data_IF_347913227189
#
_entry.id   IF_347913227189
#
_cell.length_a   1.000
_cell.length_b   1.000
_cell.length_c   1.000
_cell.angle_alpha   90.00
_cell.angle_beta   90.00
_cell.angle_gamma   90.00
#
_symmetry.space_group_name_H-M   'P 1'
#
loop_
_entity.id
_entity.type
_entity.pdbx_description
1 polymer ?
#
# COMPACT_ATOMS: atom_id res chain seq x y z
N UNK A 1 -33.71 3.18 19.55
CA UNK A 1 -34.84 2.31 18.84
C UNK A 1 -34.87 3.51 17.56
N UNK A 2 -34.46 2.95 16.56
CA UNK A 2 -34.98 2.97 15.03
C UNK A 2 -35.88 2.84 14.58
N UNK A 3 -36.78 3.37 14.97
CA UNK A 3 -38.35 4.07 14.35
C UNK A 3 -38.73 3.00 13.02
N UNK A 4 -39.84 2.59 13.21
CA UNK A 4 -39.93 1.51 12.49
C UNK A 4 -40.36 2.32 10.97
N UNK A 5 -41.17 3.95 10.99
CA UNK A 5 -41.27 4.54 10.06
C UNK A 5 -39.74 4.67 9.41
N UNK A 6 -38.57 4.92 10.00
CA UNK A 6 -37.58 5.74 9.20
C UNK A 6 -36.61 3.79 8.73
N UNK A 7 -36.85 2.80 8.71
CA UNK A 7 -36.65 1.69 8.11
C UNK A 7 -37.41 1.62 6.59
N UNK A 8 -38.75 1.82 6.70
CA UNK A 8 -39.37 1.55 5.77
C UNK A 8 -38.98 2.90 4.65
N UNK A 9 -38.75 3.99 5.23
CA UNK A 9 -38.50 4.91 3.84
C UNK A 9 -37.04 4.94 3.51
N UNK A 10 -36.35 3.96 4.56
CA UNK A 10 -34.96 3.79 3.78
C UNK A 10 -35.04 2.60 2.79
N UNK A 11 -35.76 1.98 3.35
CA UNK A 11 -36.03 0.86 2.03
C UNK A 11 -36.90 0.85 0.82
N UNK A 12 -37.77 1.74 0.82
CA UNK A 12 -38.34 2.70 -0.31
C UNK A 12 -37.18 3.48 -1.05
N UNK A 13 -36.35 4.46 -0.68
CA UNK A 13 -35.00 4.69 -1.26
C UNK A 13 -34.20 3.84 -1.85
N UNK A 14 -33.98 2.93 -1.14
CA UNK A 14 -32.83 1.77 -1.56
C UNK A 14 -33.37 1.52 -3.19
N UNK A 15 -35.06 0.98 -2.77
CA UNK A 15 -35.49 0.18 -4.44
C UNK A 15 -35.63 1.21 -5.20
N UNK A 16 -35.98 2.30 -4.69
CA UNK A 16 -36.24 3.33 -6.08
C UNK A 16 -35.05 3.99 -6.81
N UNK A 17 -34.19 4.36 -5.89
CA UNK A 17 -32.31 4.08 -6.70
C UNK A 17 -31.51 3.23 -7.29
N UNK A 18 -32.03 2.02 -6.89
CA UNK A 18 -32.00 0.75 -7.57
C UNK A 18 -31.84 0.74 -8.49
N UNK A 19 -33.70 1.02 -8.87
CA UNK A 19 -34.24 0.59 -10.15
C UNK A 19 -34.11 1.69 -11.03
N UNK A 20 -33.78 2.77 -10.59
CA UNK A 20 -33.08 3.94 -11.69
C UNK A 20 -31.85 4.26 -12.31
N UNK A 21 -31.05 3.36 -11.01
CA UNK A 21 -29.84 3.53 -11.65
C UNK A 21 -29.64 2.70 -12.40
N UNK A 22 -29.96 1.11 -12.14
CA UNK A 22 -30.04 0.13 -12.77
C UNK A 22 -30.46 0.09 -14.56
N UNK A 23 -32.05 1.11 -14.89
CA UNK A 23 -32.19 1.31 -15.44
C UNK A 23 -31.93 2.37 -16.61
N UNK A 24 -30.86 2.90 -16.18
CA UNK A 24 -30.04 3.84 -16.54
C UNK A 24 -30.88 5.35 -16.77
N UNK A 25 -32.40 5.46 -15.65
CA UNK A 25 -33.44 6.65 -16.04
C UNK A 25 -32.64 7.83 -14.85
N UNK A 26 -31.46 7.50 -14.47
CA UNK A 26 -30.56 8.41 -13.36
C UNK A 26 -29.20 8.55 -13.69
N UNK A 27 -28.93 10.08 -13.89
CA UNK A 27 -27.54 10.15 -14.49
C UNK A 27 -26.96 10.72 -12.73
N UNK A 28 -25.42 10.89 -12.81
CA UNK A 28 -24.85 10.82 -11.24
C UNK A 28 -25.02 12.55 -10.92
N UNK A 29 -25.66 13.56 -11.53
CA UNK A 29 -26.14 14.97 -10.98
C UNK A 29 -26.69 14.29 -10.30
N UNK A 30 -28.33 13.94 -10.74
CA UNK A 30 -29.57 13.60 -10.27
C UNK A 30 -29.57 12.38 -9.11
N UNK A 31 -28.38 11.33 -9.24
CA UNK A 31 -28.00 10.52 -7.99
C UNK A 31 -27.87 11.50 -6.62
N UNK A 32 -26.80 12.81 -6.70
CA UNK A 32 -26.38 13.46 -5.65
C UNK A 32 -27.65 14.35 -5.47
N UNK A 33 -28.67 14.73 -6.44
CA UNK A 33 -29.31 16.12 -5.82
C UNK A 33 -28.66 16.98 -6.27
N UNK A 34 -28.04 17.25 -7.67
CA UNK A 34 -27.24 18.78 -7.24
C UNK A 34 -27.51 18.93 -8.97
N UNK A 35 -27.10 20.17 -9.47
CA UNK A 35 -27.72 20.53 -10.77
C UNK A 35 -26.46 20.44 -11.75
N UNK A 36 -26.30 20.26 -13.19
CA UNK A 36 -25.02 19.95 -14.14
C UNK A 36 -23.84 20.94 -13.77
N UNK A 37 -24.19 22.46 -13.32
CA UNK A 37 -23.30 23.40 -13.72
C UNK A 37 -22.49 23.54 -12.04
N UNK A 38 -22.86 22.65 -11.38
CA UNK A 38 -22.72 22.50 -9.39
C UNK A 38 -20.93 22.39 -9.78
N UNK A 39 -20.71 23.41 -8.49
CA UNK A 39 -19.13 23.51 -8.84
C UNK A 39 -18.42 22.32 -7.66
N UNK A 40 -17.22 22.15 -7.60
CA UNK A 40 -16.22 21.22 -7.03
C UNK A 40 -17.21 21.21 -5.42
N UNK A 41 -17.31 21.94 -4.74
CA UNK A 41 -17.25 22.27 -3.13
C UNK A 41 -18.96 21.11 -2.82
N UNK A 42 -19.64 21.73 -3.76
CA UNK A 42 -21.25 21.50 -3.19
C UNK A 42 -21.85 20.08 -3.92
N UNK A 43 -20.48 19.47 -5.03
CA UNK A 43 -20.71 17.83 -5.04
C UNK A 43 -19.95 17.08 -4.05
N UNK A 44 -18.82 17.74 -3.33
CA UNK A 44 -18.11 17.23 -2.22
C UNK A 44 -19.01 17.40 -0.62
N UNK A 45 -20.32 18.03 -1.15
CA UNK A 45 -21.54 18.52 0.07
C UNK A 45 -22.21 17.46 -0.22
N UNK A 46 -22.81 17.22 -1.36
CA UNK A 46 -23.58 16.65 -1.98
C UNK A 46 -23.58 15.04 -1.98
N UNK A 47 -22.47 14.44 -1.69
CA UNK A 47 -21.98 13.25 -1.57
C UNK A 47 -21.95 13.11 0.14
N UNK A 48 -21.48 14.06 0.65
CA UNK A 48 -21.51 13.65 2.25
C UNK A 48 -22.55 13.53 2.77
N UNK A 49 -24.01 14.14 2.42
CA UNK A 49 -25.37 14.05 2.43
C UNK A 49 -25.71 12.66 2.57
N UNK A 50 -25.49 12.19 1.21
CA UNK A 50 -25.89 11.13 0.42
C UNK A 50 -24.96 9.87 1.41
N UNK A 51 -23.93 9.69 1.61
CA UNK A 51 -23.43 8.59 1.82
C UNK A 51 -23.31 8.52 3.70
N UNK A 52 -23.72 9.56 3.94
CA UNK A 52 -24.02 9.32 5.74
C UNK A 52 -25.67 8.16 5.40
N UNK A 53 -26.72 8.36 4.60
CA UNK A 53 -27.64 7.23 4.62
C UNK A 53 -27.39 6.47 4.19
N UNK A 54 -26.36 6.10 3.36
CA UNK A 54 -25.59 4.59 2.80
C UNK A 54 -24.46 4.13 3.42
N UNK A 55 -24.05 5.16 4.88
CA UNK A 55 -23.00 4.06 5.90
C UNK A 55 -22.87 2.59 5.89
N UNK A 56 -21.79 2.06 5.59
CA UNK A 56 -21.40 0.29 6.14
C UNK A 56 -22.31 0.02 7.51
N UNK A 57 -22.35 1.13 8.51
CA UNK A 57 -23.01 0.38 9.62
C UNK A 57 -24.86 0.46 9.33
N UNK A 58 -25.03 1.22 8.33
CA UNK A 58 -26.60 1.03 7.88
C UNK A 58 -27.02 -0.07 6.97
N UNK A 59 -25.85 -0.33 6.19
CA UNK A 59 -26.07 -1.15 5.26
C UNK A 59 -26.29 -2.86 6.24
N UNK A 60 -24.96 -2.79 6.87
CA UNK A 60 -24.81 -3.86 7.97
C UNK A 60 -25.87 -4.17 8.70
N UNK A 61 -26.88 -3.40 8.98
CA UNK A 61 -28.20 -3.62 9.91
C UNK A 61 -29.10 -4.04 8.89
N UNK A 62 -29.57 -4.19 7.90
CA UNK A 62 -30.33 -4.83 7.07
C UNK A 62 -30.15 -6.26 7.26
N UNK A 63 -31.54 -6.93 7.45
CA UNK A 63 -31.26 -8.18 7.79
C UNK A 63 -31.78 -9.00 6.09
N UNK A 64 -32.29 -8.18 5.76
CA UNK A 64 -32.54 -9.07 4.08
C UNK A 64 -31.70 -8.81 3.18
N UNK A 65 -30.56 -10.09 2.83
CA UNK A 65 -29.97 -10.09 1.89
C UNK A 65 -29.71 -9.17 0.19
N UNK A 66 -31.19 -9.38 -0.09
CA UNK A 66 -31.59 -8.85 -1.61
C UNK A 66 -31.60 -7.25 -1.00
N UNK A 67 -32.09 -6.58 -0.28
CA UNK A 67 -31.68 -5.53 0.11
C UNK A 67 -30.72 -4.78 0.05
N UNK A 68 -29.71 -5.59 1.08
CA UNK A 68 -28.24 -4.98 1.25
C UNK A 68 -27.94 -5.29 0.45
N UNK A 69 -27.51 -6.13 -0.63
CA UNK A 69 -26.61 -6.06 -2.22
C UNK A 69 -26.97 -5.14 -2.84
N UNK A 70 -28.95 -4.67 -2.76
CA UNK A 70 -29.07 -3.41 -3.59
C UNK A 70 -28.62 -1.96 -2.52
N UNK A 71 -28.58 -1.59 -1.70
CA UNK A 71 -28.05 -0.82 -1.10
C UNK A 71 -26.34 -0.35 -1.10
N UNK A 72 -25.23 -1.66 -0.70
CA UNK A 72 -24.20 -1.93 -1.94
C UNK A 72 -23.85 -1.01 -2.78
N UNK A 73 -24.92 -1.56 -3.68
CA UNK A 73 -24.99 -1.32 -5.48
C UNK A 73 -25.09 -0.39 -5.78
N UNK A 74 -25.70 1.09 -4.25
CA UNK A 74 -26.40 2.40 -4.62
C UNK A 74 -25.07 3.25 -4.00
N UNK A 75 -24.66 2.58 -2.81
CA UNK A 75 -23.44 3.12 -1.96
C UNK A 75 -22.47 3.35 -3.39
N UNK A 76 -21.99 1.76 -4.17
CA UNK A 76 -21.02 2.44 -5.12
C UNK A 76 -21.00 3.11 -6.36
N UNK A 77 -22.28 3.19 -6.14
CA UNK A 77 -22.40 4.42 -7.66
C UNK A 77 -22.23 5.91 -6.93
N UNK A 78 -22.69 6.21 -5.39
CA UNK A 78 -22.60 7.46 -4.79
C UNK A 78 -21.38 7.73 -5.02
N UNK A 79 -20.33 6.88 -4.37
CA UNK A 79 -18.43 6.76 -4.35
C UNK A 79 -18.27 7.05 -6.27
N UNK A 80 -18.80 6.43 -7.32
CA UNK A 80 -18.71 6.51 -8.49
C UNK A 80 -18.33 8.02 -8.63
N UNK A 81 -20.05 8.52 -8.79
CA UNK A 81 -20.63 9.49 -9.17
C UNK A 81 -19.76 11.02 -8.30
N UNK A 82 -19.10 10.66 -7.43
CA UNK A 82 -18.39 11.60 -6.27
C UNK A 82 -17.00 11.82 -7.40
N UNK A 83 -16.48 10.74 -7.49
CA UNK A 83 -15.01 10.30 -8.05
C UNK A 83 -14.82 10.95 -9.66
N UNK A 84 -16.05 10.77 -10.65
CA UNK A 84 -16.01 11.12 -12.09
C UNK A 84 -16.20 12.51 -12.03
N UNK A 85 -17.60 13.52 -11.18
CA UNK A 85 -17.75 14.78 -10.97
C UNK A 85 -16.79 15.37 -10.38
N UNK A 86 -15.81 15.00 -9.91
CA UNK A 86 -14.83 15.31 -9.14
C UNK A 86 -13.68 15.75 -9.89
N UNK A 87 -13.42 14.70 -10.80
CA UNK A 87 -12.13 14.40 -12.16
C UNK A 87 -13.06 15.65 -13.18
N UNK A 88 -11.89 16.69 -13.55
CA UNK A 88 -12.44 17.21 -14.86
C UNK A 88 -12.72 16.77 -15.98
N UNK A 89 -11.34 15.48 -16.12
CA UNK A 89 -11.62 15.14 -17.40
C UNK A 89 -12.86 14.17 -17.91
N UNK A 90 -12.95 13.57 -16.53
CA UNK A 90 -13.58 12.19 -16.22
C UNK A 90 -15.00 12.54 -16.74
N UNK A 91 -15.55 13.84 -15.81
CA UNK A 91 -16.98 14.41 -15.97
C UNK A 91 -16.99 14.95 -17.27
N UNK A 92 -16.28 15.69 -17.78
CA UNK A 92 -16.12 16.24 -19.51
C UNK A 92 -16.47 15.25 -20.51
N UNK A 93 -15.79 14.08 -20.59
CA UNK A 93 -16.24 12.70 -20.90
C UNK A 93 -17.45 11.87 -20.76
N UNK A 94 -18.07 12.14 -19.77
CA UNK A 94 -19.39 11.78 -19.36
C UNK A 94 -20.25 12.63 -19.91
N UNK A 95 -19.97 13.86 -20.16
CA UNK A 95 -21.03 14.72 -20.19
C UNK A 95 -21.21 14.50 -21.57
N UNK A 96 -19.84 14.68 -22.36
CA UNK A 96 -20.14 14.17 -24.22
C UNK A 96 -20.87 12.63 -24.14
N UNK A 97 -20.68 12.02 -23.50
CA UNK A 97 -21.51 10.79 -23.52
C UNK A 97 -23.17 10.76 -23.41
N UNK A 98 -23.56 12.23 -23.16
CA UNK A 98 -24.69 12.75 -22.91
C UNK A 98 -25.65 12.01 -21.19
N UNK A 99 -24.39 11.73 -20.47
CA UNK A 99 -24.70 11.66 -18.82
C UNK A 99 -24.94 9.99 -18.95
N UNK A 100 -24.23 9.28 -19.71
CA UNK A 100 -24.40 7.72 -19.84
C UNK A 100 -23.36 6.90 -19.09
N UNK A 101 -23.17 6.44 -18.45
CA UNK A 101 -22.43 5.49 -17.70
C UNK A 101 -21.68 4.65 -18.57
N UNK A 102 -20.56 4.61 -18.40
CA UNK A 102 -19.70 2.99 -19.28
C UNK A 102 -20.36 2.20 -18.49
N UNK A 103 -21.07 1.12 -19.64
CA UNK A 103 -21.66 -0.27 -19.23
C UNK A 103 -20.71 -0.95 -18.73
N UNK A 104 -20.82 -1.92 -17.95
CA UNK A 104 -20.18 -2.55 -17.04
C UNK A 104 -19.23 -3.63 -17.98
N UNK A 105 -19.41 -3.77 -19.44
CA UNK A 105 -18.73 -4.05 -20.45
C UNK A 105 -17.59 -2.76 -21.24
N UNK A 106 -17.84 -1.53 -20.40
CA UNK A 106 -17.05 -0.47 -21.12
C UNK A 106 -16.15 -0.13 -20.60
N UNK A 107 -16.42 -0.42 -19.38
CA UNK A 107 -15.12 -0.11 -18.12
C UNK A 107 -14.10 -1.22 -19.06
N UNK A 108 -12.93 -0.96 -19.36
CA UNK A 108 -12.14 -2.68 -19.63
C UNK A 108 -11.92 -3.07 -17.69
N UNK A 109 -12.07 -4.08 -17.45
CA UNK A 109 -12.16 -4.95 -16.21
C UNK A 109 -10.44 -4.48 -16.05
N UNK A 110 -10.49 -3.35 -15.38
CA UNK A 110 -9.04 -3.29 -14.88
C UNK A 110 -8.41 -4.66 -14.01
N UNK A 111 -7.83 -5.02 -15.19
CA UNK A 111 -6.78 -5.98 -15.01
C UNK A 111 -6.53 -6.21 -13.31
N UNK A 112 -6.93 -6.60 -12.47
CA UNK A 112 -5.70 -6.38 -11.15
C UNK A 112 -4.72 -6.29 -10.78
N UNK A 113 -3.99 -6.86 -11.77
CA UNK A 113 -2.66 -7.33 -11.62
C UNK A 113 -1.71 -5.48 -12.41
N UNK A 114 -2.93 -4.89 -13.30
CA UNK A 114 -2.69 -4.00 -13.52
C UNK A 114 -2.71 -2.93 -12.83
N UNK A 115 -3.99 -2.53 -12.31
CA UNK A 115 -3.71 -1.83 -11.37
C UNK A 115 -3.14 -2.41 -9.79
N UNK A 116 -2.33 -3.48 -9.52
CA UNK A 116 -1.63 -3.39 -8.54
C UNK A 116 -0.20 -2.81 -8.75
N UNK A 117 0.15 -2.47 -10.09
CA UNK A 117 1.31 -2.05 -10.59
C UNK A 117 0.67 -0.76 -10.63
N UNK A 118 0.38 0.14 -11.02
CA UNK A 118 -0.33 1.52 -11.01
C UNK A 118 -0.21 2.14 -9.83
N UNK A 119 -0.92 1.57 -8.68
CA UNK A 119 -0.87 1.44 -7.55
C UNK A 119 0.80 1.87 -6.83
N UNK A 120 1.22 0.40 -6.67
CA UNK A 120 2.74 -0.23 -6.97
C UNK A 120 3.37 1.47 -7.57
N UNK A 121 3.66 1.61 -8.97
CA UNK A 121 3.78 2.72 -9.38
C UNK A 121 4.24 4.24 -8.47
N UNK A 122 2.64 4.82 -8.14
CA UNK A 122 2.05 5.58 -7.31
C UNK A 122 3.06 5.44 -5.80
N UNK A 123 2.77 4.27 -4.96
CA UNK A 123 3.48 4.08 -3.84
C UNK A 123 5.11 4.48 -4.09
N UNK A 124 5.77 4.17 -4.76
CA UNK A 124 7.45 4.38 -5.49
C UNK A 124 7.29 5.81 -5.23
N UNK A 125 6.39 6.70 -6.07
CA UNK A 125 6.79 8.15 -6.14
C UNK A 125 6.60 9.10 -4.58
N UNK A 126 5.30 8.40 -3.73
CA UNK A 126 5.15 8.61 -2.75
C UNK A 126 6.50 8.11 -1.63
N UNK A 127 6.73 7.40 -1.85
CA UNK A 127 8.08 6.87 -0.94
C UNK A 127 9.47 8.00 -1.08
N UNK A 128 9.31 8.40 -2.46
CA UNK A 128 10.44 9.32 -3.08
C UNK A 128 10.36 10.92 -2.67
N UNK A 129 8.85 11.16 -2.27
CA UNK A 129 8.73 12.08 -1.93
C UNK A 129 8.44 12.37 -0.31
N UNK A 130 8.73 11.33 0.43
CA UNK A 130 8.91 11.01 1.51
C UNK A 130 7.08 10.95 2.70
N UNK A 131 5.98 11.15 1.36
CA UNK A 131 4.91 10.32 2.03
C UNK A 131 4.25 9.24 2.41
N UNK A 132 5.06 8.98 3.55
CA UNK A 132 5.07 7.35 3.80
C UNK A 132 3.48 6.68 3.74
N UNK A 133 2.86 7.78 4.70
CA UNK A 133 0.92 7.81 4.78
C UNK A 133 0.38 6.91 3.51
N UNK A 134 0.45 7.91 2.84
CA UNK A 134 -0.41 7.82 1.25
C UNK A 134 0.11 6.81 0.62
N UNK A 135 2.08 6.53 0.66
CA UNK A 135 1.97 5.32 -0.04
C UNK A 135 1.80 3.58 0.80
N UNK A 136 1.98 3.99 2.15
CA UNK A 136 0.78 2.71 2.85
C UNK A 136 -0.22 2.05 1.84
N UNK A 137 -1.28 3.64 2.19
CA UNK A 137 -2.54 3.04 2.01
C UNK A 137 -2.43 2.88 0.10
N UNK A 138 -1.74 3.13 -0.62
CA UNK A 138 -1.53 2.32 -2.29
C UNK A 138 -1.01 1.27 -1.95
N UNK A 139 -0.04 0.75 -1.56
CA UNK A 139 0.58 -0.72 -1.30
C UNK A 139 -0.94 -1.70 -0.42
N UNK A 140 -1.04 -1.00 0.96
CA UNK A 140 -2.25 -1.96 0.80
C UNK A 140 -3.35 -2.52 -0.29
N UNK A 141 -3.87 -1.64 -0.90
CA UNK A 141 -4.30 -1.77 -2.21
C UNK A 141 -3.72 -3.03 -3.57
N UNK A 142 -2.86 -2.31 -3.64
CA UNK A 142 -1.63 -3.21 -4.67
C UNK A 142 -1.86 -4.45 -3.65
N UNK A 143 -1.30 -4.91 -2.95
CA UNK A 143 -1.35 -6.29 -2.12
C UNK A 143 -2.68 -7.03 -2.11
N UNK A 144 -3.24 -6.05 -2.09
CA UNK A 144 -5.16 -6.63 -2.04
C UNK A 144 -5.46 -7.31 -3.80
N UNK A 145 -5.01 -6.27 -4.65
CA UNK A 145 -4.99 -6.96 -5.91
C UNK A 145 -4.35 -7.98 -6.45
N UNK A 146 -2.97 -8.03 -5.84
CA UNK A 146 -1.87 -9.15 -7.11
C UNK A 146 -1.13 -9.29 -5.33
N UNK A 147 -1.54 -10.18 -3.99
CA UNK A 147 -0.57 -10.44 -3.42
C UNK A 147 0.58 -11.34 -3.82
N UNK A 148 1.00 -11.86 -4.71
CA UNK A 148 1.93 -12.62 -5.19
C UNK A 148 2.98 -11.54 -5.55
N UNK A 149 3.44 -11.15 -5.18
CA UNK A 149 4.46 -9.94 -5.93
C UNK A 149 5.66 -9.72 -4.46
N UNK A 150 6.22 -9.93 -4.47
CA UNK A 150 7.35 -9.63 -3.00
C UNK A 150 7.68 -8.07 -2.74
N UNK A 151 8.03 -7.44 -4.12
CA UNK A 151 8.01 -5.70 -4.07
C UNK A 151 7.34 -5.34 -3.52
N UNK A 152 5.90 -5.55 -3.34
CA UNK A 152 4.69 -5.05 -2.65
C UNK A 152 5.20 -4.97 -1.24
N UNK A 153 5.44 -6.29 -0.44
CA UNK A 153 5.69 -6.07 0.60
C UNK A 153 6.75 -5.89 1.29
N UNK A 154 8.13 -5.62 0.21
CA UNK A 154 9.20 -5.40 0.96
C UNK A 154 9.12 -3.67 0.44
N UNK A 155 8.85 -2.86 -0.55
CA UNK A 155 8.50 -1.24 -0.40
C UNK A 155 7.55 -1.26 0.82
N UNK A 156 6.40 -1.90 1.63
CA UNK A 156 5.57 -1.56 2.43
C UNK A 156 6.10 -1.55 3.70
N UNK A 157 7.04 -2.72 3.54
CA UNK A 157 8.16 -2.41 5.20
C UNK A 157 9.25 -1.57 5.17
N UNK A 158 9.50 -1.24 3.85
CA UNK A 158 10.42 -0.10 3.36
C UNK A 158 9.96 1.37 4.11
N UNK A 159 8.44 1.07 3.74
CA UNK A 159 8.11 2.61 4.16
C UNK A 159 7.64 2.49 5.64
N UNK A 160 6.95 1.46 5.91
CA UNK A 160 7.13 1.23 7.59
C UNK A 160 8.09 1.67 8.97
N UNK A 161 9.03 1.12 8.25
CA UNK A 161 10.44 1.31 9.04
C UNK A 161 10.97 2.85 8.94
N UNK A 162 10.22 4.07 8.27
CA UNK A 162 10.42 5.58 8.51
C UNK A 162 9.35 5.96 9.72
N UNK A 163 8.09 5.12 9.93
CA UNK A 163 7.28 5.68 11.00
C UNK A 163 7.75 4.72 12.31
N UNK A 164 7.85 5.30 13.20
CA UNK A 164 8.60 4.44 14.95
C UNK A 164 7.24 3.89 15.16
N UNK A 165 6.03 3.89 14.62
CA UNK A 165 4.92 2.96 15.66
C UNK A 165 5.04 1.23 14.75
N UNK A 166 5.28 1.63 13.31
CA UNK A 166 5.10 0.44 12.48
C UNK A 166 6.73 -0.31 12.72
N UNK A 167 7.39 -0.32 14.00
CA UNK A 167 8.62 -1.51 13.32
C UNK A 167 8.60 -2.83 12.93
N UNK A 168 7.22 -3.02 14.09
CA UNK A 168 7.18 -4.16 14.00
C UNK A 168 6.27 -5.09 12.76
N UNK A 169 5.36 -3.98 12.38
CA UNK A 169 4.71 -4.48 11.11
C UNK A 169 5.75 -4.63 9.39
N UNK A 170 6.52 -3.33 10.06
CA UNK A 170 7.82 -3.70 8.91
C UNK A 170 8.60 -5.06 9.35
N UNK A 171 9.06 -5.43 10.26
CA UNK A 171 9.48 -6.64 10.14
C UNK A 171 8.85 -7.93 9.68
N UNK A 172 7.51 -7.91 9.13
CA UNK A 172 6.36 -8.63 9.34
C UNK A 172 6.50 -8.55 8.21
N UNK A 173 6.33 -7.58 6.87
CA UNK A 173 6.05 -7.20 5.64
C UNK A 173 7.59 -7.38 5.11
N UNK A 174 8.67 -7.36 5.32
CA UNK A 174 10.12 -7.42 5.04
C UNK A 174 10.26 -9.16 5.39
N UNK A 175 10.28 -9.39 5.91
CA UNK A 175 10.04 -10.86 6.21
C UNK A 175 9.15 -12.13 5.26
N UNK A 176 7.94 -11.20 4.95
CA UNK A 176 7.24 -11.62 3.95
C UNK A 176 7.80 -11.44 2.30
N UNK A 177 9.04 -10.56 2.06
CA UNK A 177 9.40 -10.54 0.99
C UNK A 177 10.48 -11.41 1.18
N UNK A 178 11.20 -11.60 1.95
CA UNK A 178 12.19 -12.72 2.08
C UNK A 178 11.55 -14.25 1.49
N UNK A 179 10.82 -14.57 2.71
CA UNK A 179 9.95 -15.74 2.03
C UNK A 179 9.93 -16.00 0.61
N UNK A 180 8.88 -14.69 -0.26
CA UNK A 180 8.45 -14.86 -1.43
C UNK A 180 10.00 -14.83 -2.52
N UNK A 181 11.00 -14.09 -1.86
CA UNK A 181 12.09 -13.82 -2.99
C UNK A 181 13.53 -14.44 -2.22
N UNK A 182 13.80 -14.90 -1.32
CA UNK A 182 14.83 -15.44 -0.63
C UNK A 182 16.26 -15.73 -1.15
N UNK A 183 16.27 -15.69 -2.69
CA UNK A 183 17.40 -15.35 -3.18
C UNK A 183 17.83 -13.51 -3.03
N UNK A 184 16.89 -12.83 -3.24
CA UNK A 184 17.10 -11.30 -3.47
C UNK A 184 17.92 -10.51 -1.70
N UNK A 185 18.97 -10.42 -2.61
CA UNK A 185 19.95 -9.60 -1.20
C UNK A 185 19.09 -8.37 -0.42
N UNK A 186 18.54 -7.30 -1.52
CA UNK A 186 17.98 -6.12 -0.88
C UNK A 186 16.86 -6.42 0.03
N UNK A 187 16.37 -7.47 -0.05
CA UNK A 187 14.98 -7.73 1.33
C UNK A 187 15.98 -8.01 2.63
N UNK A 188 17.13 -8.70 2.55
CA UNK A 188 17.84 -9.04 3.55
C UNK A 188 18.38 -7.78 3.97
N UNK A 189 19.10 -7.17 3.45
CA UNK A 189 19.42 -5.70 3.79
C UNK A 189 18.81 -4.68 4.18
N UNK A 190 17.57 -4.72 3.73
CA UNK A 190 16.46 -3.69 4.69
C UNK A 190 15.87 -4.31 5.78
N UNK A 191 15.96 -5.63 5.93
CA UNK A 191 15.68 -6.19 7.73
C UNK A 191 16.92 -5.94 8.31
N UNK A 192 18.44 -5.96 8.12
CA UNK A 192 19.13 -5.43 8.03
C UNK A 192 19.51 -4.10 8.94
N UNK A 193 19.19 -3.11 7.60
CA UNK A 193 18.71 -2.10 8.41
C UNK A 193 17.77 -1.37 9.47
N UNK A 194 16.40 -1.83 9.15
CA UNK A 194 15.90 -2.51 10.32
C UNK A 194 15.92 -2.52 11.77
N UNK A 195 16.91 -3.41 12.00
CA UNK A 195 17.44 -3.85 12.93
C UNK A 195 18.73 -3.05 13.12
N UNK A 196 19.31 -2.83 12.79
CA UNK A 196 20.21 -1.58 12.68
C UNK A 196 19.65 -0.05 13.21
N UNK A 197 18.86 0.16 12.74
CA UNK A 197 18.13 1.24 13.41
C UNK A 197 17.44 1.18 14.56
N UNK A 198 16.96 -0.04 14.83
CA UNK A 198 16.62 -0.34 16.28
C UNK A 198 17.69 -0.71 17.36
N UNK A 199 18.96 -0.25 16.92
CA UNK A 199 20.60 -0.80 17.51
C UNK A 199 20.41 -2.47 18.18
N UNK A 200 19.71 -3.62 17.24
CA UNK A 200 19.86 -4.16 17.31
C UNK A 200 21.10 -4.94 16.23
N UNK A 201 22.58 -4.34 16.78
CA UNK A 201 23.61 -4.85 16.00
C UNK A 201 23.59 -6.45 15.21
N UNK A 202 23.49 -7.83 16.41
CA UNK A 202 24.12 -8.62 16.47
C UNK A 202 22.87 -9.35 15.30
N UNK A 203 21.54 -8.84 15.32
CA UNK A 203 20.70 -9.36 14.44
C UNK A 203 20.56 -8.76 12.97
N UNK A 204 21.13 -7.61 13.02
CA UNK A 204 22.07 -6.75 12.22
C UNK A 204 22.65 -7.05 11.16
N UNK A 205 23.77 -7.34 11.99
CA UNK A 205 24.96 -8.40 11.60
C UNK A 205 24.58 -9.40 11.08
N UNK A 206 23.58 -10.26 11.16
CA UNK A 206 23.05 -11.71 10.57
C UNK A 206 22.08 -11.29 9.25
N UNK A 207 21.39 -10.16 9.31
CA UNK A 207 20.98 -9.92 8.23
C UNK A 207 21.76 -9.57 7.22
N UNK A 208 22.87 -8.42 7.18
CA UNK A 208 23.88 -8.11 6.56
C UNK A 208 24.95 -9.15 5.89
N UNK A 209 25.45 -9.86 6.49
CA UNK A 209 26.34 -11.35 5.84
C UNK A 209 25.21 -12.08 5.31
N UNK A 210 23.93 -12.36 5.83
CA UNK A 210 23.00 -12.81 4.28
C UNK A 210 22.51 -12.09 3.44
N UNK A 211 22.37 -10.85 2.97
CA UNK A 211 22.69 -10.29 1.96
C UNK A 211 23.58 -10.46 1.21
N UNK A 212 24.81 -10.12 1.69
CA UNK A 212 26.12 -10.52 0.84
C UNK A 212 26.38 -11.97 0.82
N UNK A 213 26.03 -13.29 1.10
CA UNK A 213 25.83 -14.11 0.84
C UNK A 213 24.89 -14.52 -0.42
N UNK A 214 23.78 -13.74 -0.60
CA UNK A 214 23.19 -13.42 -2.06
C UNK A 214 23.63 -12.95 -2.76
N UNK A 215 24.56 -11.67 -2.74
CA UNK A 215 25.09 -10.83 -3.53
C UNK A 215 26.17 -10.36 -2.74
N UNK A 216 27.76 -10.56 -3.11
CA UNK A 216 29.09 -10.33 -2.51
C UNK A 216 28.72 -8.96 -3.09
N UNK A 217 28.60 -8.37 -4.33
CA UNK A 217 28.76 -6.95 -4.32
C UNK A 217 28.22 -6.30 -3.09
N UNK A 218 27.15 -6.61 -2.85
CA UNK A 218 26.23 -5.23 -2.09
C UNK A 218 26.74 -3.91 -1.34
N UNK A 219 27.22 -3.33 -1.49
CA UNK A 219 27.40 -2.45 -1.18
C UNK A 219 27.13 -1.26 -0.15
N UNK A 220 25.90 -1.55 0.24
CA UNK A 220 25.33 -1.12 1.35
C UNK A 220 25.57 -1.84 2.52
N UNK A 221 24.92 -2.94 2.17
CA UNK A 221 25.28 -4.24 2.92
C UNK A 221 26.41 -4.51 3.96
N UNK A 222 27.65 -4.08 2.84
CA UNK A 222 28.85 -4.46 3.30
C UNK A 222 29.50 -3.37 4.40
N UNK A 223 29.15 -2.14 3.71
CA UNK A 223 29.62 -0.54 4.80
C UNK A 223 28.56 -0.53 5.89
N UNK A 224 27.53 -1.26 5.85
CA UNK A 224 26.75 -1.25 7.18
C UNK A 224 27.43 -2.41 8.49
N UNK A 225 27.61 -3.38 7.42
CA UNK A 225 28.65 -4.51 8.04
C UNK A 225 29.90 -4.38 8.86
N UNK A 226 30.65 -3.36 7.91
CA UNK A 226 32.15 -2.98 8.78
C UNK A 226 31.62 -1.74 9.79
N UNK A 227 30.54 -1.00 9.24
CA UNK A 227 30.27 0.15 10.57
C UNK A 227 29.84 -0.68 12.30
N UNK A 228 29.29 -2.26 12.08
CA UNK A 228 28.98 -2.75 13.27
C UNK A 228 30.00 -3.72 13.70
N UNK A 229 30.83 -4.31 12.80
CA UNK A 229 31.80 -5.29 13.15
C UNK A 229 33.41 -4.58 13.39
N UNK A 230 33.13 -3.58 12.69
CA UNK A 230 34.78 -2.87 11.60
C UNK A 230 35.56 -3.76 10.38
N UNK A 231 35.91 -3.26 9.38
CA UNK A 231 36.59 -3.75 8.64
C UNK A 231 37.25 -4.86 8.29
N UNK A 232 36.48 -5.95 7.39
CA UNK A 232 37.64 -7.23 7.46
C UNK A 232 39.12 -7.39 7.02
N UNK A 233 39.38 -8.10 7.90
CA UNK A 233 40.98 -8.18 7.76
C UNK A 233 41.29 -8.75 6.79
N UNK A 234 41.98 -8.54 5.81
CA UNK A 234 42.21 -9.24 4.43
C UNK A 234 43.04 -10.65 4.70
N UNK A 235 42.31 -11.18 4.43
CA UNK A 235 43.63 -12.70 4.71
C UNK A 235 44.95 -12.79 5.05
N UNK A 236 45.74 -11.94 4.28
CA UNK A 236 46.95 -11.51 4.59
C UNK A 236 47.14 -11.48 6.12
N UNK A 237 46.07 -10.69 6.41
CA UNK A 237 46.66 -10.05 7.76
C UNK A 237 46.38 -11.02 8.64
N UNK A 238 45.25 -11.76 8.76
CA UNK A 238 44.89 -12.72 9.26
C UNK A 238 46.23 -13.77 9.89
N UNK A 239 46.42 -13.99 8.08
CA UNK A 239 47.79 -15.09 8.66
C UNK A 239 48.82 -14.61 9.29
N UNK A 240 49.44 -13.12 9.10
CA UNK A 240 49.98 -12.37 9.83
C UNK A 240 50.02 -12.14 10.85
N UNK A 241 48.70 -12.24 11.74
CA UNK A 241 48.44 -12.33 13.01
C UNK A 241 48.41 -13.67 13.70
N UNK A 242 48.47 -14.87 13.17
CA UNK A 242 48.13 -16.04 13.16
C UNK A 242 50.04 -16.61 13.26
N UNK A 243 50.47 -16.22 12.60
CA UNK A 243 52.26 -16.37 12.55
C UNK A 243 52.61 -15.93 13.61
N UNK A 244 52.30 -14.35 13.98
CA UNK A 244 52.91 -13.47 15.17
C UNK A 244 52.43 -14.02 16.65
N UNK A 245 51.13 -14.68 16.54
CA UNK A 245 51.06 -15.25 17.68
C UNK A 245 51.63 -16.92 17.78
N UNK A 246 51.97 -17.41 16.52
CA UNK A 246 52.98 -18.70 16.28
C UNK A 246 54.02 -18.88 16.81
N UNK A 247 54.54 -17.91 16.33
CA UNK A 247 56.09 -17.70 16.53
C UNK A 247 56.40 -16.16 16.65
N UNK A 248 56.35 -16.05 18.82
CA UNK A 248 56.83 -14.60 18.88
C UNK A 248 58.29 -14.29 18.91
N UNK A 249 59.22 -15.52 18.14
CA UNK A 249 60.84 -14.46 18.13
C UNK A 249 60.74 -13.95 16.57
N UNK A 250 59.76 -14.70 15.89
CA UNK A 250 60.13 -13.56 14.22
C UNK A 250 60.13 -12.41 14.36
N UNK A 251 58.94 -11.71 15.48
CA UNK A 251 58.95 -10.35 15.63
C UNK A 251 59.46 -9.44 16.84
N UNK A 252 60.49 -9.80 17.82
CA UNK A 252 60.87 -9.58 18.23
C UNK A 252 62.44 -9.20 18.42
N UNK A 253 62.80 -7.95 18.61
CA UNK A 253 63.91 -7.30 18.60
C UNK A 253 64.29 -6.61 17.13
N UNK A 254 63.76 -5.21 16.64
CA UNK A 254 64.91 -4.47 16.48
C UNK A 254 65.32 -3.56 18.12
N UNK A 255 66.12 -3.42 18.13
CA UNK A 255 67.09 -3.14 19.19
C UNK A 255 67.67 -2.04 18.53
N UNK A 256 67.78 -0.50 19.12
CA UNK A 256 68.40 0.41 18.73
C UNK A 256 69.21 0.92 18.14
#
# INVERSE_FOLDING_TARGET
MTDASDLQGFTDTINRLYEKLNSGEMDYFALLGISRNTITRDIENAYQRMICDFSEQRIMAISDPDLRQKAEFVARKIHRARNLLLNFDERAAYEKRGFREQGPQDEPEEDPVETARNLYRKAKTLYTRQDYATALTALERAIHCDPKKADYYYLMGVCQTRIPTLKREAEKNLLKAVEMEPWNAEHYAALGLLFYSERLNSRAESYFRKALDKEPGHTMARKKLEEIVGPEKKPMDQVREGLAKAIPSIFGKKKK
#
